data_IF_651372723083
#
_entry.id   IF_651372723083
#
_cell.length_a   1.000
_cell.length_b   1.000
_cell.length_c   1.000
_cell.angle_alpha   90.00
_cell.angle_beta   90.00
_cell.angle_gamma   90.00
#
_symmetry.space_group_name_H-M   'P 1'
#
loop_
_entity.id
_entity.type
_entity.pdbx_description
1 polymer ?
#
# COMPACT_ATOMS: atom_id res chain seq x y z
N UNK A 1 5.11 -39.18 5.43
CA UNK A 1 5.32 -37.51 5.58
C UNK A 1 4.52 -37.36 6.49
N UNK A 2 4.83 -36.72 7.20
CA UNK A 2 4.18 -36.25 8.72
C UNK A 2 2.79 -35.07 8.37
N UNK A 3 1.52 -35.29 8.61
CA UNK A 3 0.47 -34.58 8.26
C UNK A 3 0.54 -32.99 8.92
N UNK A 4 1.29 -32.07 8.20
CA UNK A 4 1.67 -31.11 9.00
C UNK A 4 0.20 -30.39 9.44
N UNK A 5 -0.47 -29.99 10.01
CA UNK A 5 -1.92 -29.40 10.34
C UNK A 5 -1.57 -28.10 9.50
N UNK A 6 -2.78 -27.30 9.64
CA UNK A 6 -2.63 -26.43 8.25
C UNK A 6 -2.29 -24.77 9.69
N UNK A 7 -2.22 -25.39 10.43
CA UNK A 7 -1.18 -24.22 11.09
C UNK A 7 0.53 -24.50 10.89
N UNK A 8 0.95 -25.13 11.16
CA UNK A 8 2.12 -25.43 10.96
C UNK A 8 2.57 -25.15 9.62
N UNK A 9 1.75 -25.49 8.38
CA UNK A 9 1.66 -24.92 7.26
C UNK A 9 1.58 -23.62 6.88
N UNK A 10 0.83 -23.14 7.78
CA UNK A 10 0.65 -21.57 7.74
C UNK A 10 2.17 -20.60 8.52
N UNK A 11 2.39 -21.71 9.56
CA UNK A 11 3.80 -20.90 10.11
C UNK A 11 4.87 -20.99 9.30
N UNK A 12 5.14 -21.92 8.58
CA UNK A 12 6.12 -22.51 7.82
C UNK A 12 5.99 -21.63 6.44
N UNK A 13 5.16 -20.96 5.48
CA UNK A 13 4.83 -20.12 4.89
C UNK A 13 4.93 -18.82 5.39
N UNK A 14 4.53 -18.54 6.86
CA UNK A 14 5.19 -17.07 7.50
C UNK A 14 6.57 -16.54 7.21
N UNK A 15 6.94 -18.00 7.79
CA UNK A 15 8.91 -17.78 8.26
C UNK A 15 9.52 -17.76 6.43
N UNK A 16 8.93 -18.56 5.40
CA UNK A 16 9.74 -18.68 3.99
C UNK A 16 9.02 -16.89 3.79
N UNK A 17 8.25 -16.46 3.96
CA UNK A 17 7.67 -15.10 3.26
C UNK A 17 8.90 -14.31 4.07
N UNK A 18 9.26 -14.40 5.38
CA UNK A 18 10.28 -13.61 6.55
C UNK A 18 11.54 -13.66 5.31
N UNK A 19 11.84 -14.49 4.63
CA UNK A 19 12.86 -14.83 4.18
C UNK A 19 13.57 -14.83 2.43
N UNK A 20 12.05 -14.01 1.90
CA UNK A 20 11.58 -13.71 0.50
C UNK A 20 12.30 -12.30 0.49
N UNK A 21 12.92 -12.06 -0.61
CA UNK A 21 13.69 -10.95 -1.12
C UNK A 21 12.78 -10.00 -1.36
N UNK A 22 11.72 -9.76 -1.63
CA UNK A 22 10.65 -8.83 -2.06
C UNK A 22 10.53 -7.84 -0.48
N UNK A 23 9.79 -9.32 0.44
CA UNK A 23 9.79 -8.63 2.00
C UNK A 23 11.01 -8.21 2.87
N UNK A 24 12.54 -8.71 2.39
CA UNK A 24 13.90 -7.81 3.06
C UNK A 24 14.33 -6.65 2.47
N UNK A 25 13.76 -6.51 0.85
CA UNK A 25 13.71 -5.19 -0.16
C UNK A 25 12.61 -3.91 1.09
N UNK A 26 11.60 -4.68 1.14
CA UNK A 26 10.65 -3.72 1.50
C UNK A 26 10.82 -3.35 3.32
N UNK A 27 11.46 -4.52 4.12
CA UNK A 27 11.76 -3.87 5.22
C UNK A 27 12.51 -3.48 5.38
N UNK A 28 13.64 -3.27 4.61
CA UNK A 28 14.86 -2.39 4.30
C UNK A 28 14.74 -0.93 3.66
N UNK A 29 13.61 -0.85 2.78
CA UNK A 29 13.39 0.32 2.34
C UNK A 29 12.76 1.25 3.33
N UNK A 30 11.43 0.78 3.89
CA UNK A 30 10.86 0.59 5.27
C UNK A 30 11.40 1.66 6.21
N UNK A 31 12.97 0.94 6.57
CA UNK A 31 14.10 1.15 7.63
C UNK A 31 14.77 2.54 7.01
N UNK A 32 14.66 2.24 5.57
CA UNK A 32 15.27 3.78 5.25
C UNK A 32 14.70 4.61 4.88
N UNK A 33 13.36 4.73 4.50
CA UNK A 33 12.72 5.99 4.31
C UNK A 33 12.07 6.33 6.25
N UNK A 34 11.88 5.61 7.27
CA UNK A 34 11.69 5.99 8.37
C UNK A 34 12.95 6.68 9.11
N UNK A 35 13.88 6.03 7.98
CA UNK A 35 15.55 7.53 8.77
C UNK A 35 16.04 8.47 7.57
N UNK A 36 14.95 8.67 6.92
CA UNK A 36 15.77 9.75 5.79
C UNK A 36 15.45 10.95 6.14
N UNK A 37 16.06 11.81 7.17
CA UNK A 37 16.01 13.12 8.16
C UNK A 37 15.41 14.31 7.18
N UNK A 38 15.68 14.26 5.60
CA UNK A 38 14.99 15.28 4.66
C UNK A 38 13.58 14.72 4.26
N UNK A 39 13.41 13.75 3.90
CA UNK A 39 11.32 13.47 4.09
C UNK A 39 10.79 13.66 5.99
N UNK A 40 11.81 13.62 6.56
CA UNK A 40 10.95 13.91 7.87
C UNK A 40 11.02 14.97 8.24
N UNK A 41 11.79 16.15 8.06
CA UNK A 41 11.68 17.39 7.78
C UNK A 41 10.66 17.77 7.25
N UNK A 42 10.20 17.39 5.79
CA UNK A 42 9.02 17.77 5.27
C UNK A 42 8.08 17.18 5.85
N UNK A 43 7.97 16.09 5.89
CA UNK A 43 6.52 15.43 7.12
C UNK A 43 6.35 16.74 8.17
N UNK A 44 6.95 16.70 9.06
CA UNK A 44 7.26 17.59 9.55
C UNK A 44 6.71 19.24 9.40
N UNK A 45 7.24 19.72 8.62
CA UNK A 45 6.46 20.79 7.91
C UNK A 45 5.14 20.49 7.56
N UNK A 46 5.07 19.89 6.69
CA UNK A 46 3.38 19.61 5.99
C UNK A 46 2.59 19.14 7.20
N UNK A 47 3.01 18.43 8.02
CA UNK A 47 1.73 18.94 9.55
C UNK A 47 1.76 20.05 9.93
N UNK A 48 3.05 21.26 10.38
CA UNK A 48 2.72 22.26 10.52
C UNK A 48 1.55 23.34 9.74
N UNK A 49 2.26 22.54 8.30
CA UNK A 49 0.94 23.77 7.64
C UNK A 49 -0.65 23.33 7.66
N UNK A 50 -0.66 21.79 7.97
CA UNK A 50 -1.89 21.86 8.06
C UNK A 50 -2.49 22.20 9.16
N UNK A 51 -1.61 22.18 10.59
CA UNK A 51 -2.38 23.03 11.53
C UNK A 51 -2.16 24.52 11.22
N UNK A 52 -1.78 25.40 10.73
CA UNK A 52 -1.59 26.53 10.46
C UNK A 52 -2.89 27.24 9.66
N UNK A 53 -3.02 25.67 8.60
CA UNK A 53 -4.74 25.83 7.87
C UNK A 53 -5.87 25.55 8.66
N UNK A 54 -5.89 24.80 9.40
CA UNK A 54 -7.01 24.23 10.63
C UNK A 54 -7.43 25.51 11.85
N UNK A 55 -6.16 25.91 12.12
CA UNK A 55 -6.42 27.43 12.87
C UNK A 55 -6.50 28.46 12.03
N UNK A 56 -6.34 28.87 11.27
CA UNK A 56 -7.01 29.76 10.25
C UNK A 56 -8.10 29.87 9.84
N UNK A 57 -8.95 28.51 9.21
CA UNK A 57 -10.32 28.51 9.19
C UNK A 57 -11.18 28.26 10.66
N UNK A 58 -10.48 28.46 11.64
CA UNK A 58 -11.33 28.03 13.05
C UNK A 58 -11.49 29.40 13.11
N UNK A 59 -10.78 30.88 12.89
CA UNK A 59 -11.35 32.14 13.37
C UNK A 59 -12.62 32.32 13.20
N UNK A 60 -12.91 33.54 14.20
CA UNK A 60 -13.86 34.29 13.93
C UNK A 60 -14.17 34.66 12.58
N UNK A 61 -13.10 35.60 12.02
CA UNK A 61 -13.02 35.09 10.64
C UNK A 61 -11.50 35.49 10.06
N UNK A 62 -12.28 34.09 9.22
CA UNK A 62 -10.85 34.12 8.80
C UNK A 62 -10.11 34.42 7.71
N UNK A 63 -9.16 34.16 7.38
CA UNK A 63 -8.33 34.93 5.81
C UNK A 63 -8.29 34.01 4.74
N UNK A 64 -9.36 34.42 4.32
CA UNK A 64 -9.33 33.33 2.60
C UNK A 64 -8.42 33.30 1.99
N UNK A 65 -7.46 34.27 1.81
CA UNK A 65 -6.34 34.74 0.49
C UNK A 65 -5.28 33.90 1.16
N UNK A 66 -4.89 33.75 2.89
CA UNK A 66 -4.04 32.64 3.77
C UNK A 66 -4.73 31.34 3.80
N UNK A 67 -5.73 31.02 3.53
CA UNK A 67 -6.15 29.89 3.56
C UNK A 67 -5.94 28.82 1.81
N UNK A 68 -5.55 29.79 0.93
CA UNK A 68 -5.35 29.45 -0.27
C UNK A 68 -3.84 29.81 -0.49
N UNK A 69 -3.01 30.15 -0.28
CA UNK A 69 -2.02 30.25 0.10
C UNK A 69 -1.43 28.75 0.77
N UNK A 70 -2.15 28.27 1.95
CA UNK A 70 -1.14 27.42 2.61
C UNK A 70 -1.84 26.34 1.87
N UNK A 71 -2.64 26.33 1.30
CA UNK A 71 -3.41 24.90 0.52
C UNK A 71 -2.05 25.17 -0.88
N UNK A 72 -1.85 25.84 -1.18
CA UNK A 72 -0.89 25.72 -2.31
C UNK A 72 0.64 25.48 -2.16
N UNK A 73 0.85 25.88 -0.78
CA UNK A 73 1.86 25.33 -0.45
C UNK A 73 2.07 24.42 0.00
N UNK A 74 0.73 23.37 0.56
CA UNK A 74 0.28 22.10 0.75
C UNK A 74 0.69 21.25 -0.09
N UNK A 75 0.05 21.44 -1.58
CA UNK A 75 0.34 20.73 -2.49
C UNK A 75 1.48 20.94 -2.97
N UNK A 76 1.85 21.69 -2.70
CA UNK A 76 3.51 21.43 -3.43
C UNK A 76 4.54 20.37 -2.78
N UNK A 77 4.77 20.80 -1.14
CA UNK A 77 4.94 19.87 -0.24
C UNK A 77 4.33 18.38 -0.53
N UNK A 78 3.37 17.88 -0.18
CA UNK A 78 3.09 16.63 -0.30
C UNK A 78 3.63 16.37 -1.81
N UNK A 79 3.95 16.99 -2.97
CA UNK A 79 4.20 16.62 -4.13
C UNK A 79 5.93 16.28 -3.99
N UNK A 80 6.49 17.03 -3.69
CA UNK A 80 8.16 17.14 -2.97
C UNK A 80 8.18 15.76 -2.23
N UNK A 81 7.30 15.33 -1.07
CA UNK A 81 7.43 14.37 -0.19
C UNK A 81 7.17 13.00 -1.21
N UNK A 82 6.28 12.97 -2.06
CA UNK A 82 6.19 11.97 -2.65
C UNK A 82 7.33 11.50 -3.91
N UNK A 83 7.90 12.64 -4.34
CA UNK A 83 9.14 12.72 -4.94
C UNK A 83 10.51 12.26 -4.22
N UNK A 84 10.31 12.19 -3.12
CA UNK A 84 11.47 11.93 -2.34
C UNK A 84 11.73 10.50 -2.71
N UNK A 85 13.53 10.34 -2.92
CA UNK A 85 13.68 9.11 -3.47
C UNK A 85 13.25 7.86 -2.09
N UNK A 86 13.58 8.17 -1.12
CA UNK A 86 13.03 7.04 0.00
C UNK A 86 11.72 6.58 0.09
N UNK A 87 10.79 7.84 -0.22
CA UNK A 87 9.54 7.64 -0.33
C UNK A 87 9.04 6.54 -1.52
N UNK A 88 9.72 7.03 -2.50
CA UNK A 88 9.34 5.90 -4.04
C UNK A 88 9.92 5.07 -3.90
N UNK A 89 11.44 4.86 -3.42
CA UNK A 89 11.57 3.35 -2.81
C UNK A 89 10.83 2.30 -2.09
N UNK A 90 10.46 2.99 -0.99
CA UNK A 90 9.32 2.63 -0.17
C UNK A 90 7.96 2.14 -0.45
N UNK A 91 7.63 2.66 -1.35
CA UNK A 91 6.40 2.36 -2.25
C UNK A 91 6.49 1.74 -2.91
N UNK A 92 7.31 1.35 -3.92
CA UNK A 92 8.10 0.12 -4.85
C UNK A 92 8.56 -0.96 -4.42
N UNK A 93 8.99 -0.71 -3.26
CA UNK A 93 8.81 -2.54 -2.57
C UNK A 93 8.06 -2.89 -2.01
N UNK A 94 7.34 -1.95 -1.10
CA UNK A 94 5.67 -2.44 -0.56
C UNK A 94 5.05 -2.79 -1.57
N UNK A 95 4.77 -1.91 -3.02
CA UNK A 95 3.45 -2.87 -3.89
C UNK A 95 3.97 -4.31 -4.63
N UNK A 96 5.58 -4.16 -4.80
CA UNK A 96 5.82 -5.51 -4.93
C UNK A 96 5.26 -7.00 -3.78
N UNK A 97 5.70 -6.52 -2.52
CA UNK A 97 5.50 -7.37 -1.75
C UNK A 97 3.61 -7.62 -1.51
N UNK A 98 2.97 -6.50 -1.66
CA UNK A 98 1.84 -6.62 -1.29
C UNK A 98 1.08 -7.53 -2.46
N UNK A 99 1.87 -7.23 -3.56
CA UNK A 99 1.34 -8.31 -4.77
C UNK A 99 1.72 -9.34 -4.89
N UNK A 100 2.59 -9.87 -3.81
CA UNK A 100 3.22 -11.32 -3.61
C UNK A 100 2.22 -11.76 -2.24
N UNK A 101 1.44 -11.20 -1.50
CA UNK A 101 0.59 -11.58 -0.40
C UNK A 101 -0.57 -11.47 -0.96
N UNK A 102 -1.18 -10.89 -1.96
CA UNK A 102 -2.41 -10.99 -2.76
C UNK A 102 -2.55 -11.87 -3.76
N UNK A 103 -1.44 -12.93 -4.35
CA UNK A 103 -1.30 -13.78 -4.53
C UNK A 103 -1.86 -15.25 -3.90
N UNK A 104 -1.21 -15.02 -3.02
CA UNK A 104 -1.12 -15.82 -2.18
C UNK A 104 -2.30 -15.76 -1.55
N UNK A 105 -3.21 -14.44 -0.59
CA UNK A 105 -4.13 -14.92 -0.31
C UNK A 105 -5.10 -15.24 -1.32
N UNK A 106 -5.10 -15.39 -2.92
CA UNK A 106 -5.93 -15.57 -3.88
C UNK A 106 -6.21 -17.38 -3.82
N UNK A 107 -4.91 -17.63 -3.85
CA UNK A 107 -4.88 -19.39 -3.66
C UNK A 107 -5.53 -19.72 -2.63
N UNK A 108 -6.06 -19.26 -1.32
CA UNK A 108 -6.12 -19.78 -0.03
C UNK A 108 -7.68 -19.76 -0.31
N UNK A 109 -8.19 -18.50 -0.93
CA UNK A 109 -9.34 -17.99 -0.96
C UNK A 109 -10.02 -19.07 -1.97
N UNK A 110 -9.39 -19.26 -3.23
CA UNK A 110 -9.66 -20.52 -4.24
C UNK A 110 -10.19 -21.54 -3.98
N UNK A 111 -8.84 -22.38 -2.96
CA UNK A 111 -9.14 -23.56 -2.42
C UNK A 111 -10.00 -23.52 -1.48
N UNK A 112 -10.24 -22.79 -0.63
CA UNK A 112 -11.35 -23.18 0.79
C UNK A 112 -12.56 -23.09 -0.13
N UNK A 113 -12.78 -22.33 -1.42
CA UNK A 113 -14.09 -22.44 -2.03
C UNK A 113 -13.87 -24.01 -3.22
N UNK A 114 -12.83 -24.69 -3.06
CA UNK A 114 -13.60 -26.18 -3.36
C UNK A 114 -12.32 -26.17 -4.86
N UNK A 115 -11.55 -24.94 -5.36
CA UNK A 115 -10.80 -24.91 -7.15
C UNK A 115 -9.49 -25.56 -6.51
N UNK A 116 -8.96 -26.47 -7.31
CA UNK A 116 -7.41 -26.57 -7.64
C UNK A 116 -6.57 -25.20 -7.11
N UNK A 117 -5.81 -25.56 -6.08
CA UNK A 117 -4.65 -24.50 -5.96
C UNK A 117 -3.32 -24.73 -6.86
N UNK A 118 -3.38 -25.65 -7.97
CA UNK A 118 -2.49 -25.34 -8.90
C UNK A 118 -2.99 -25.33 -10.30
N UNK A 119 -4.52 -24.84 -10.24
CA UNK A 119 -5.11 -23.62 -11.66
C UNK A 119 -4.68 -22.72 -11.27
N UNK A 120 -3.93 -22.24 -9.74
CA UNK A 120 -3.99 -20.86 -10.15
C UNK A 120 -2.97 -20.32 -11.51
N UNK A 121 -3.22 -18.82 -12.01
CA UNK A 121 -2.22 -18.47 -12.52
C UNK A 121 -2.31 -17.03 -12.48
N UNK A 122 -1.38 -16.69 -11.82
CA UNK A 122 -0.91 -14.99 -11.66
C UNK A 122 -1.62 -14.12 -13.08
N UNK A 123 -1.81 -14.76 -14.25
CA UNK A 123 -1.91 -13.33 -15.42
C UNK A 123 -3.05 -13.67 -16.02
N UNK A 124 -4.15 -14.82 -15.58
CA UNK A 124 -4.95 -15.17 -15.71
C UNK A 124 -6.55 -14.27 -15.18
N UNK A 125 -5.90 -12.93 -14.58
CA UNK A 125 -6.60 -12.03 -14.00
C UNK A 125 -6.78 -10.90 -14.56
N UNK A 126 -6.35 -10.90 -15.69
CA UNK A 126 -6.73 -9.38 -16.43
C UNK A 126 -8.07 -8.98 -17.48
N UNK A 127 -8.66 -10.51 -17.19
CA UNK A 127 -9.55 -10.68 -18.11
C UNK A 127 -10.73 -10.86 -17.47
N UNK A 128 -10.68 -10.42 -15.80
CA UNK A 128 -11.82 -10.35 -14.50
C UNK A 128 -12.36 -9.10 -14.07
N UNK A 129 -11.93 -8.13 -14.25
CA UNK A 129 -12.43 -6.55 -13.76
C UNK A 129 -12.98 -6.32 -14.35
N UNK A 130 -13.85 -6.53 -15.76
CA UNK A 130 -14.90 -5.91 -16.23
C UNK A 130 -16.85 -6.57 -16.07
N UNK A 131 -17.14 -5.83 -15.66
CA UNK A 131 -18.93 -5.79 -15.64
C UNK A 131 -19.67 -7.20 -15.44
N UNK A 132 -20.11 -7.05 -13.83
CA UNK A 132 -20.88 -8.21 -13.94
C UNK A 132 -22.50 -7.58 -14.13
N UNK A 133 -22.62 -6.77 -15.24
CA UNK A 133 -23.96 -6.60 -16.02
C UNK A 133 -23.98 -7.23 -16.76
N UNK A 134 -23.95 -8.13 -17.40
CA UNK A 134 -24.11 -9.12 -18.43
C UNK A 134 -24.50 -10.52 -18.10
N UNK A 135 -25.07 -10.61 -16.94
CA UNK A 135 -25.84 -11.95 -17.07
C UNK A 135 -27.08 -11.87 -17.27
N UNK A 136 -27.50 -11.49 -18.67
CA UNK A 136 -28.69 -11.63 -19.36
C UNK A 136 -28.61 -12.58 -20.31
N UNK A 137 -29.13 -14.05 -19.78
CA UNK A 137 -29.68 -14.50 -21.09
C UNK A 137 -29.14 -16.50 -20.67
N UNK A 138 -30.15 -16.94 -20.17
CA UNK A 138 -30.35 -18.72 -20.55
C UNK A 138 -32.21 -18.74 -20.28
N UNK A 139 -32.75 -19.18 -21.00
CA UNK A 139 -34.16 -19.65 -20.77
C UNK A 139 -33.84 -21.23 -20.06
#
# INVERSE_FOLDING_TARGET
MANANLMEMAKALGKALQTDDRYLAFRKAADDNDNDKTLQDMIGKFNLLRLDMENEQNKEQPDQDRIKALQAQGQSLYGEIMQNKSMVAYQTARAEFEQLLDNINRIIAMSAAGQDPDSYDPDAHSACSGNCSGCSGCH
#
